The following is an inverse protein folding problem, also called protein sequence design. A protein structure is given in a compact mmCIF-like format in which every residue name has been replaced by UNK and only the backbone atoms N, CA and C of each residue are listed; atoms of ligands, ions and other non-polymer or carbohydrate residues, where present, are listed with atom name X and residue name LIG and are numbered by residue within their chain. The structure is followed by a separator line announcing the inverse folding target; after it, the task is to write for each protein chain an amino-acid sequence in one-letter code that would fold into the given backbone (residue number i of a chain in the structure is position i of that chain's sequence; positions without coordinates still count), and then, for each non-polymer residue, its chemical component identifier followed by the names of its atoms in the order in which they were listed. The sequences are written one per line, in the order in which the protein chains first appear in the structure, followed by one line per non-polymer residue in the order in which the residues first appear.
data_IF_110146794480
#
_entry.id   IF_110146794480
#
_cell.length_a   1.000
_cell.length_b   1.000
_cell.length_c   1.000
_cell.angle_alpha   90.00
_cell.angle_beta   90.00
_cell.angle_gamma   90.00
#
_symmetry.space_group_name_H-M   'P 1'
#
loop_
_entity.id
_entity.type
_entity.pdbx_description
1 polymer ?
#
# COMPACT_ATOMS: atom_id res chain seq x y z
N UNK A 1 -4.28 10.13 10.87
CA UNK A 1 -3.59 8.54 10.10
C UNK A 1 -4.08 8.29 9.07
N UNK A 2 -5.37 8.30 8.69
CA UNK A 2 -5.97 8.12 7.06
C UNK A 2 -5.30 9.34 6.42
N UNK A 3 -4.96 10.08 6.57
CA UNK A 3 -4.89 11.00 5.34
C UNK A 3 -3.59 10.56 4.18
N UNK A 4 -2.31 10.39 5.81
CA UNK A 4 -1.29 10.25 5.27
C UNK A 4 -1.11 8.28 4.01
N UNK A 5 -1.93 7.64 5.07
CA UNK A 5 -2.44 6.17 4.27
C UNK A 5 -2.46 6.44 3.00
N UNK A 6 -4.05 7.43 2.66
CA UNK A 6 -4.55 8.07 1.34
C UNK A 6 -3.45 8.43 0.33
N UNK A 7 -3.01 9.56 1.19
CA UNK A 7 -1.47 10.01 0.11
C UNK A 7 -0.62 9.05 -0.26
N UNK A 8 -0.49 7.83 0.41
CA UNK A 8 0.80 6.76 0.03
C UNK A 8 -0.31 6.17 -1.14
N UNK A 9 -1.20 5.47 -0.78
CA UNK A 9 -1.78 4.92 -2.06
C UNK A 9 -2.22 5.95 -3.29
N UNK A 10 -2.58 6.48 -2.84
CA UNK A 10 -2.70 7.89 -4.21
C UNK A 10 -1.19 7.85 -5.16
N UNK A 11 -0.39 8.19 -4.48
CA UNK A 11 1.19 8.54 -4.87
C UNK A 11 1.63 7.26 -5.35
N UNK A 12 1.10 5.73 -4.92
CA UNK A 12 1.80 4.59 -5.99
C UNK A 12 0.86 3.90 -6.86
N UNK A 13 -0.75 4.12 -6.80
CA UNK A 13 -1.21 3.06 -7.31
C UNK A 13 -1.22 2.46 -8.77
N UNK A 14 -0.32 3.35 -9.48
CA UNK A 14 -0.01 3.05 -10.62
C UNK A 14 1.08 2.14 -11.04
N UNK A 15 2.02 2.15 -10.04
CA UNK A 15 3.00 1.56 -10.34
C UNK A 15 3.10 -0.43 -10.30
N UNK A 16 3.89 -1.07 -11.07
CA UNK A 16 3.60 -2.48 -10.90
C UNK A 16 3.97 -2.99 -9.00
N UNK A 17 2.84 -3.74 -9.03
CA UNK A 17 2.54 -4.08 -7.26
C UNK A 17 3.92 -4.10 -6.46
N UNK A 18 4.68 -5.27 -6.88
CA UNK A 18 6.47 -5.41 -6.85
C UNK A 18 6.31 -3.88 -5.94
N UNK A 19 6.24 -2.96 -6.66
CA UNK A 19 6.75 -1.40 -6.84
C UNK A 19 5.96 -0.91 -5.35
N UNK A 20 4.34 -1.23 -5.38
CA UNK A 20 3.69 -0.67 -4.55
C UNK A 20 4.03 -1.38 -3.17
N UNK A 21 4.12 -2.61 -2.92
CA UNK A 21 4.41 -3.10 -2.16
C UNK A 21 6.19 -2.94 -1.15
N UNK A 22 6.65 -2.44 -2.35
CA UNK A 22 8.19 -1.87 -1.48
C UNK A 22 8.07 -0.19 -0.92
N UNK A 23 7.20 0.43 -1.53
CA UNK A 23 6.93 1.82 -1.38
C UNK A 23 6.12 1.60 0.10
N UNK A 24 4.69 0.60 0.27
CA UNK A 24 4.41 0.61 1.59
C UNK A 24 5.16 -0.09 2.95
N UNK A 25 6.07 -0.79 2.32
CA UNK A 25 6.92 -1.36 3.24
C UNK A 25 7.43 -0.55 3.83
N UNK A 26 8.13 0.66 2.82
CA UNK A 26 9.36 1.64 3.18
C UNK A 26 8.58 2.73 4.41
N UNK A 27 7.58 3.10 4.05
CA UNK A 27 6.69 4.34 4.92
C UNK A 27 6.08 3.45 5.42
N UNK A 28 6.01 2.51 6.01
CA UNK A 28 5.48 1.80 7.10
C UNK A 28 6.35 2.23 8.27
N UNK A 29 7.76 1.48 6.94
CA UNK A 29 9.08 1.59 8.48
C UNK A 29 9.30 3.01 8.85
N UNK A 30 9.56 3.80 7.62
CA UNK A 30 10.02 4.88 8.14
C UNK A 30 8.38 5.93 9.33
N UNK A 31 7.25 5.21 9.14
CA UNK A 31 6.52 5.86 10.34
C UNK A 31 6.48 5.44 11.71
N UNK A 32 6.98 3.69 11.65
CA UNK A 32 7.35 3.38 13.27
C UNK A 32 8.39 3.56 13.25
N UNK A 33 9.68 3.88 12.84
CA UNK A 33 10.52 4.48 13.26
C UNK A 33 11.69 2.90 14.31
N UNK A 34 11.87 3.79 15.43
CA UNK A 34 12.42 2.68 16.40
C UNK A 34 11.36 1.96 17.19
N UNK A 35 10.17 2.50 17.41
CA UNK A 35 9.14 1.42 17.64
C UNK A 35 8.79 0.07 16.96
N UNK A 36 8.60 -0.84 17.95
CA UNK A 36 7.88 -2.38 17.57
C UNK A 36 6.59 -2.18 17.40
N UNK A 37 6.41 -3.06 16.19
CA UNK A 37 4.58 -3.44 15.76
C UNK A 37 4.10 -3.81 16.74
N UNK A 38 3.15 -3.43 17.36
CA UNK A 38 2.43 -4.16 18.50
C UNK A 38 1.18 -4.60 18.08
N UNK A 39 0.69 -4.53 16.88
CA UNK A 39 -0.46 -5.12 16.23
C UNK A 39 -0.12 -5.71 14.59
N UNK A 40 -1.20 -6.88 14.44
CA UNK A 40 -0.79 -7.36 12.99
C UNK A 40 -1.67 -6.40 11.76
N UNK A 41 -0.64 -6.38 11.13
CA UNK A 41 -1.15 -5.22 9.85
C UNK A 41 -1.01 -6.09 8.21
N UNK A 42 -2.56 -5.96 7.63
CA UNK A 42 -2.52 -6.77 6.42
C UNK A 42 -3.28 -5.97 5.19
N UNK A 43 -2.37 -5.33 4.24
CA UNK A 43 -3.01 -4.70 3.23
C UNK A 43 -2.98 -5.63 1.89
N UNK A 44 -3.99 -5.46 1.59
CA UNK A 44 -4.42 -6.05 0.17
C UNK A 44 -4.73 -5.33 -1.22
N UNK A 45 -3.39 -5.10 -2.29
CA UNK A 45 -3.94 -4.73 -3.27
C UNK A 45 -4.31 -5.41 -4.48
N UNK A 46 -5.39 -4.73 -4.65
CA UNK A 46 -6.39 -5.67 -6.28
C UNK A 46 -6.05 -4.23 -7.42
N UNK A 47 -5.39 -5.07 -8.34
CA UNK A 47 -5.45 -4.54 -10.15
C UNK A 47 -6.67 -5.00 -10.49
N UNK A 48 -7.80 -4.19 -11.27
CA UNK A 48 -8.32 -4.63 -12.07
C UNK A 48 -8.61 -3.99 -13.52
N UNK A 49 -8.39 -5.23 -14.22
CA UNK A 49 -8.29 -5.06 -16.18
C UNK A 49 -9.48 -4.83 -16.16
N UNK A 50 -9.83 -3.32 -17.04
CA UNK A 50 -11.04 -3.57 -17.47
C UNK A 50 -11.86 -4.62 -18.51
N UNK A 51 -11.04 -5.67 -19.18
CA UNK A 51 -11.54 -6.78 -19.50
C UNK A 51 -11.99 -8.04 -18.14
N UNK A 52 -12.04 -7.81 -17.20
CA UNK A 52 -11.65 -8.69 -16.16
C UNK A 52 -13.33 -8.84 -16.07
N UNK A 53 -14.02 -7.82 -16.47
CA UNK A 53 -15.84 -8.22 -16.22
C UNK A 53 -16.34 -7.95 -17.79
N UNK A 54 -15.83 -8.47 -18.53
CA UNK A 54 -16.77 -8.37 -19.74
C UNK A 54 -16.87 -10.22 -19.77
N UNK A 55 -18.41 -10.10 -19.91
CA UNK A 55 -19.18 -12.01 -19.88
C UNK A 55 -19.26 -11.99 -21.62
#
# INVERSE_FOLDING_TARGET
MVKRMKEIFLAHHQKPMAEQKKALKAALRQWMKDQSQIDDILVIGIYIHPHDFQR
#
